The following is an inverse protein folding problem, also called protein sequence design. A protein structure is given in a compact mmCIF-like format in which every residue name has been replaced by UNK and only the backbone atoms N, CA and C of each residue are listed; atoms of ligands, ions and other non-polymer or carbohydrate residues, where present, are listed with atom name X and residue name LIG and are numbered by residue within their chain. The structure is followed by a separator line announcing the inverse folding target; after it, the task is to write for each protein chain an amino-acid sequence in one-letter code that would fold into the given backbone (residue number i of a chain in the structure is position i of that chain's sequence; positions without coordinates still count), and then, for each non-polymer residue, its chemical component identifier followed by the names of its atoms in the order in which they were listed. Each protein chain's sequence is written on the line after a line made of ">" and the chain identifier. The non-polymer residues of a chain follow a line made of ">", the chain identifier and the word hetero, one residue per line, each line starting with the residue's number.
data_IF_283611784643
#
_entry.id   IF_283611784643
#
_cell.length_a   1.000
_cell.length_b   1.000
_cell.length_c   1.000
_cell.angle_alpha   90.00
_cell.angle_beta   90.00
_cell.angle_gamma   90.00
#
_symmetry.space_group_name_H-M   'P 1'
#
loop_
_entity.id
_entity.type
_entity.pdbx_description
1 polymer ?
#
# COMPACT_ATOMS: atom_id res chain seq x y z
N UNK A 1 -39.60 20.11 -15.76
CA UNK A 1 -38.99 19.43 -16.97
C UNK A 1 -39.70 19.38 -18.03
N UNK A 2 -39.24 19.43 -19.23
CA UNK A 2 -40.29 19.59 -20.59
C UNK A 2 -40.67 18.62 -20.92
N UNK A 3 -42.04 18.01 -21.13
CA UNK A 3 -42.92 16.48 -21.62
C UNK A 3 -41.80 16.20 -23.00
N UNK A 4 -41.13 16.95 -23.83
CA UNK A 4 -40.40 16.44 -24.78
C UNK A 4 -38.80 15.61 -24.69
N UNK A 5 -38.40 15.77 -22.81
CA UNK A 5 -36.90 14.97 -22.59
C UNK A 5 -37.50 14.23 -21.56
N UNK A 6 -38.53 14.60 -21.16
CA UNK A 6 -39.50 12.98 -20.83
C UNK A 6 -39.22 11.84 -21.98
N UNK A 7 -39.78 11.79 -23.09
CA UNK A 7 -40.30 11.02 -23.88
C UNK A 7 -38.58 10.75 -24.39
N UNK A 8 -37.36 11.56 -24.87
CA UNK A 8 -36.38 11.49 -25.18
C UNK A 8 -35.64 10.41 -24.13
N UNK A 9 -36.01 10.44 -22.58
CA UNK A 9 -35.26 9.77 -22.02
C UNK A 9 -35.98 8.48 -21.72
N UNK A 10 -36.94 8.15 -22.01
CA UNK A 10 -37.76 7.22 -21.99
C UNK A 10 -37.39 5.78 -23.07
N UNK A 11 -37.44 7.04 -24.80
CA UNK A 11 -36.60 6.22 -25.63
C UNK A 11 -35.06 6.13 -25.59
N UNK A 12 -34.34 6.83 -24.43
CA UNK A 12 -32.79 6.52 -24.42
C UNK A 12 -32.72 4.96 -23.89
N UNK A 13 -33.69 4.95 -22.52
CA UNK A 13 -34.17 3.87 -21.98
C UNK A 13 -34.46 2.68 -22.79
N UNK A 14 -34.92 2.77 -23.73
CA UNK A 14 -35.03 1.55 -24.64
C UNK A 14 -34.61 0.96 -25.15
N UNK A 15 -33.59 2.15 -25.97
CA UNK A 15 -32.43 1.99 -26.66
C UNK A 15 -31.48 1.27 -26.34
N UNK A 16 -31.24 1.60 -25.15
CA UNK A 16 -30.31 0.42 -24.32
C UNK A 16 -30.42 -0.87 -23.70
N UNK A 17 -31.87 -0.89 -23.43
CA UNK A 17 -32.22 -2.64 -23.14
C UNK A 17 -32.25 -3.19 -24.53
N UNK A 18 -32.94 -2.52 -25.75
CA UNK A 18 -33.10 -3.01 -27.37
C UNK A 18 -31.56 -3.66 -27.10
N UNK A 19 -30.47 -2.80 -27.37
CA UNK A 19 -28.94 -3.30 -27.43
C UNK A 19 -28.48 -4.30 -26.69
N UNK A 20 -28.71 -3.74 -25.41
CA UNK A 20 -28.41 -4.98 -24.28
C UNK A 20 -29.27 -6.59 -24.53
N UNK A 21 -30.68 -6.55 -25.21
CA UNK A 21 -30.84 -7.84 -25.60
C UNK A 21 -31.28 -8.32 -26.92
N UNK A 22 -29.82 -7.55 -27.71
CA UNK A 22 -29.77 -8.73 -28.91
C UNK A 22 -31.22 -7.70 -29.77
N UNK A 23 -31.97 -6.82 -29.50
CA UNK A 23 -33.26 -6.99 -30.54
C UNK A 23 -32.85 -5.79 -31.26
N UNK A 24 -32.24 -6.27 -32.60
CA UNK A 24 -32.04 -5.00 -33.59
C UNK A 24 -32.80 -4.13 -34.53
N UNK A 25 -34.19 -5.07 -34.27
CA UNK A 25 -35.47 -4.16 -34.93
C UNK A 25 -35.95 -2.77 -33.68
N UNK A 26 -36.05 -3.17 -32.89
CA UNK A 26 -36.14 -2.43 -31.86
C UNK A 26 -35.10 -0.83 -31.37
N UNK A 27 -33.64 -1.59 -31.16
CA UNK A 27 -32.60 -0.53 -31.26
C UNK A 27 -32.49 0.12 -32.52
N UNK A 28 -32.70 -0.03 -33.39
CA UNK A 28 -32.96 0.90 -34.94
C UNK A 28 -33.71 1.65 -35.16
N UNK A 29 -35.25 1.56 -34.48
CA UNK A 29 -36.15 2.35 -34.37
C UNK A 29 -35.95 3.17 -33.37
N UNK A 30 -35.70 3.10 -32.23
CA UNK A 30 -36.18 3.45 -31.03
C UNK A 30 -33.90 4.69 -31.85
N UNK A 31 -33.13 4.29 -32.18
CA UNK A 31 -31.81 5.15 -32.58
C UNK A 31 -32.60 5.81 -33.82
N UNK A 32 -33.23 5.64 -35.02
CA UNK A 32 -33.57 6.61 -35.61
C UNK A 32 -34.51 7.64 -35.27
N UNK A 33 -35.44 7.62 -34.45
CA UNK A 33 -36.61 8.52 -33.69
C UNK A 33 -35.55 9.24 -32.83
N UNK A 34 -34.45 9.27 -32.08
CA UNK A 34 -33.49 9.89 -31.43
C UNK A 34 -32.84 10.89 -32.19
N UNK A 35 -31.77 10.41 -33.34
CA UNK A 35 -31.37 11.23 -33.99
C UNK A 35 -32.30 12.06 -34.77
N UNK A 36 -33.63 11.98 -35.18
CA UNK A 36 -34.74 12.90 -35.60
C UNK A 36 -35.01 13.64 -34.57
N UNK A 37 -35.30 13.54 -33.57
CA UNK A 37 -35.30 14.54 -32.30
C UNK A 37 -33.85 15.34 -32.26
N UNK A 38 -32.61 15.20 -32.50
CA UNK A 38 -31.08 15.63 -32.18
C UNK A 38 -31.12 15.88 -30.78
N UNK A 39 -31.31 15.20 -29.80
CA UNK A 39 -31.41 15.68 -28.58
C UNK A 39 -30.01 15.02 -27.98
N UNK A 40 -28.95 15.59 -27.26
CA UNK A 40 -27.71 15.48 -26.83
C UNK A 40 -27.82 14.19 -25.90
N UNK A 41 -26.87 13.08 -26.62
CA UNK A 41 -27.17 12.05 -26.12
C UNK A 41 -25.38 11.61 -25.29
N UNK A 42 -25.22 11.22 -24.07
CA UNK A 42 -24.04 10.62 -24.03
C UNK A 42 -24.21 8.91 -23.89
N UNK A 43 -23.71 8.42 -24.86
CA UNK A 43 -23.49 6.95 -24.68
C UNK A 43 -22.19 6.68 -24.76
N UNK A 44 -22.14 5.82 -23.05
CA UNK A 44 -20.94 5.12 -22.60
C UNK A 44 -21.08 3.95 -22.82
N UNK A 45 -19.99 2.92 -23.08
CA UNK A 45 -20.33 1.22 -22.73
C UNK A 45 -20.27 1.22 -21.00
N UNK A 46 -21.71 0.47 -20.67
CA UNK A 46 -21.61 0.12 -19.09
C UNK A 46 -20.74 -0.52 -18.38
N UNK A 47 -19.71 -0.08 -17.52
CA UNK A 47 -18.56 -0.54 -16.92
C UNK A 47 -19.27 -2.03 -16.99
N UNK A 48 -19.08 -3.14 -17.77
CA UNK A 48 -18.93 -4.36 -17.15
C UNK A 48 -18.29 -4.17 -15.71
N UNK A 49 -19.49 -4.56 -15.08
CA UNK A 49 -18.51 -5.23 -13.46
C UNK A 49 -17.55 -5.98 -13.80
N UNK A 50 -16.66 -5.27 -13.69
CA UNK A 50 -15.31 -6.50 -14.46
C UNK A 50 -15.46 -6.57 -12.98
N UNK A 51 -15.65 -8.36 -13.18
CA UNK A 51 -15.24 -9.79 -12.21
C UNK A 51 -14.24 -8.96 -11.06
N UNK A 52 -14.83 -8.54 -10.18
CA UNK A 52 -13.90 -8.52 -8.69
C UNK A 52 -13.27 -9.60 -8.40
N UNK A 53 -13.11 -10.62 -8.65
CA UNK A 53 -12.79 -11.99 -8.79
C UNK A 53 -11.71 -12.11 -9.43
N UNK A 54 -10.61 -12.51 -8.24
CA UNK A 54 -9.57 -12.92 -9.13
C UNK A 54 -9.34 -14.36 -10.07
N UNK A 55 -8.13 -13.66 -11.06
CA UNK A 55 -8.38 -14.66 -12.32
C UNK A 55 -6.41 -14.86 -12.63
N UNK A 56 -6.21 -16.25 -13.37
CA UNK A 56 -5.04 -16.31 -12.87
C UNK A 56 -4.62 -16.11 -14.34
N UNK A 57 -3.94 -15.30 -14.62
CA UNK A 57 -2.65 -14.42 -16.10
C UNK A 57 -1.90 -16.06 -16.05
N UNK A 58 -1.80 -16.68 -17.44
CA UNK A 58 -0.70 -16.63 -17.67
C UNK A 58 0.20 -16.07 -18.41
N UNK A 59 1.53 -15.59 -17.84
CA UNK A 59 2.59 -14.59 -18.19
C UNK A 59 3.63 -15.24 -18.78
N UNK A 60 4.05 -15.15 -20.20
CA UNK A 60 5.36 -15.08 -20.31
C UNK A 60 6.25 -13.94 -20.18
N UNK A 61 7.57 -14.44 -19.52
CA UNK A 61 8.59 -13.48 -19.29
C UNK A 61 9.36 -13.95 -20.05
N UNK A 62 10.50 -13.04 -20.65
CA UNK A 62 11.32 -13.13 -21.48
C UNK A 62 12.18 -11.56 -21.31
N UNK A 63 13.45 -12.02 -21.33
CA UNK A 63 14.43 -10.97 -20.82
C UNK A 63 15.19 -10.93 -21.91
N UNK A 64 16.31 -9.89 -21.89
CA UNK A 64 17.49 -9.20 -23.12
C UNK A 64 18.57 -10.10 -23.49
N UNK A 65 18.43 -11.07 -22.90
CA UNK A 65 19.35 -12.64 -23.10
C UNK A 65 18.47 -13.48 -23.81
N UNK A 66 16.99 -12.95 -24.14
CA UNK A 66 16.59 -13.87 -24.66
C UNK A 66 15.80 -15.52 -23.69
N UNK A 67 16.11 -15.27 -22.43
CA UNK A 67 15.47 -16.36 -21.65
C UNK A 67 13.96 -16.37 -21.52
N UNK A 68 13.60 -17.48 -22.02
CA UNK A 68 11.73 -17.25 -21.60
C UNK A 68 11.40 -18.31 -20.16
N UNK A 69 10.63 -17.66 -19.34
CA UNK A 69 10.07 -18.11 -18.01
C UNK A 69 8.57 -18.19 -18.57
N UNK A 70 7.92 -19.27 -18.03
CA UNK A 70 6.31 -19.04 -17.69
C UNK A 70 6.07 -18.99 -16.71
N UNK A 71 5.01 -17.70 -15.77
CA UNK A 71 4.66 -17.98 -14.43
C UNK A 71 2.96 -17.76 -14.62
N UNK A 72 2.61 -17.55 -13.10
CA UNK A 72 1.15 -17.41 -13.33
C UNK A 72 0.74 -16.52 -12.37
N UNK A 73 0.32 -15.33 -12.73
CA UNK A 73 -0.09 -14.17 -11.15
C UNK A 73 -1.53 -14.18 -11.21
N UNK A 74 -2.18 -13.50 -9.91
CA UNK A 74 -3.21 -13.67 -9.59
C UNK A 74 -3.14 -12.18 -9.36
N UNK A 75 -4.82 -12.04 -10.67
CA UNK A 75 -4.62 -10.53 -11.06
C UNK A 75 -6.30 -10.75 -11.50
N UNK A 76 -6.59 -9.12 -10.71
CA UNK A 76 -8.36 -8.58 -11.16
C UNK A 76 -8.24 -8.17 -12.17
N UNK A 77 -9.64 -8.14 -13.00
CA UNK A 77 -9.58 -7.49 -14.70
C UNK A 77 -9.55 -5.66 -14.58
N UNK A 78 -9.98 -5.51 -13.50
CA UNK A 78 -9.95 -4.13 -12.85
C UNK A 78 -8.96 -3.36 -12.46
N UNK A 79 -7.72 -3.76 -12.31
CA UNK A 79 -6.66 -3.35 -12.31
C UNK A 79 -5.68 -2.53 -13.65
N UNK A 80 -5.16 -1.74 -13.22
CA UNK A 80 -4.30 -1.13 -14.15
C UNK A 80 -3.23 -1.97 -14.41
N UNK A 81 -2.40 -1.26 -15.37
CA UNK A 81 -1.21 -1.81 -15.77
C UNK A 81 -0.30 -1.46 -14.88
N UNK A 82 -0.42 -0.46 -14.41
CA UNK A 82 0.40 -0.21 -13.25
C UNK A 82 0.36 -0.42 -12.02
N UNK A 83 -0.69 -1.11 -11.61
CA UNK A 83 -0.67 -1.81 -10.18
C UNK A 83 -0.22 -3.21 -10.33
N UNK A 84 -0.43 -3.51 -11.85
CA UNK A 84 0.34 -5.20 -11.86
C UNK A 84 1.58 -4.91 -12.27
N UNK A 85 2.03 -3.66 -12.29
CA UNK A 85 3.85 -3.55 -12.62
C UNK A 85 4.31 -3.36 -11.19
N UNK A 86 3.64 -2.96 -10.32
CA UNK A 86 3.47 -2.65 -8.91
C UNK A 86 3.50 -4.02 -8.28
N UNK A 87 3.09 -4.93 -8.03
CA UNK A 87 2.34 -6.43 -8.14
C UNK A 87 4.12 -7.07 -8.19
N UNK A 88 4.22 -7.23 -9.78
CA UNK A 88 5.70 -7.93 -10.07
C UNK A 88 6.64 -7.42 -9.09
N UNK A 89 6.75 -6.10 -8.93
CA UNK A 89 7.72 -5.39 -8.35
C UNK A 89 8.00 -5.79 -7.05
N UNK A 90 7.04 -5.98 -6.21
CA UNK A 90 6.73 -6.21 -4.97
C UNK A 90 6.89 -7.72 -4.48
N UNK A 91 6.62 -8.59 -5.43
CA UNK A 91 6.35 -10.35 -5.30
C UNK A 91 7.85 -10.64 -5.98
N UNK A 92 8.37 -10.04 -7.32
CA UNK A 92 10.09 -10.51 -7.87
C UNK A 92 10.64 -9.70 -7.79
N UNK A 93 10.85 -8.37 -7.14
CA UNK A 93 11.82 -7.69 -7.19
C UNK A 93 11.98 -6.95 -8.84
N UNK A 94 11.32 -6.69 -9.71
CA UNK A 94 11.52 -6.00 -11.07
C UNK A 94 11.09 -4.65 -10.71
N UNK A 95 11.36 -3.34 -11.09
CA UNK A 95 11.18 -2.09 -11.23
C UNK A 95 10.33 -2.30 -12.14
N UNK A 96 9.24 -1.36 -11.95
CA UNK A 96 8.04 -0.77 -13.15
C UNK A 96 8.80 -0.61 -14.65
N UNK A 97 9.93 0.69 -14.10
CA UNK A 97 10.45 0.71 -14.90
C UNK A 97 11.06 0.16 -16.50
N UNK A 98 11.38 -0.78 -15.73
CA UNK A 98 12.09 -2.05 -16.43
C UNK A 98 11.20 -3.39 -17.41
N UNK A 99 9.97 -2.89 -16.61
CA UNK A 99 8.52 -3.92 -17.28
C UNK A 99 7.72 -3.35 -18.34
N UNK A 100 8.09 -4.12 -19.21
CA UNK A 100 7.56 -3.81 -20.28
C UNK A 100 5.89 -4.61 -20.74
N UNK A 101 4.86 -4.88 -20.65
CA UNK A 101 3.77 -5.20 -20.91
C UNK A 101 3.30 -5.59 -22.10
N UNK A 102 3.08 -6.56 -22.78
CA UNK A 102 2.47 -6.74 -24.20
C UNK A 102 1.17 -7.53 -23.74
N UNK A 103 -0.30 -6.97 -24.03
CA UNK A 103 -1.39 -7.93 -23.79
C UNK A 103 -2.61 -7.82 -24.95
N UNK A 104 -2.74 -8.31 -25.55
CA UNK A 104 -3.41 -8.93 -26.57
C UNK A 104 -3.22 -8.42 -27.86
N UNK A 105 -1.89 -8.34 -27.94
CA UNK A 105 -0.97 -8.02 -29.42
C UNK A 105 -0.53 -6.54 -28.89
N UNK A 106 -0.76 -5.75 -28.08
CA UNK A 106 -0.52 -4.29 -28.02
C UNK A 106 0.83 -4.36 -26.66
N UNK A 107 1.02 -3.49 -26.91
CA UNK A 107 2.12 -2.50 -25.87
C UNK A 107 1.20 -1.83 -24.76
N UNK A 108 0.96 -2.43 -23.47
CA UNK A 108 0.30 -1.94 -22.69
C UNK A 108 0.21 -0.73 -21.95
N UNK A 109 -0.05 0.50 -21.82
CA UNK A 109 -0.01 1.83 -20.65
C UNK A 109 -0.59 1.42 -19.33
N UNK A 110 0.04 2.18 -18.19
CA UNK A 110 -0.22 2.34 -17.09
C UNK A 110 -1.40 2.62 -16.90
N UNK A 111 -2.22 3.33 -17.42
CA UNK A 111 -3.63 3.40 -17.01
C UNK A 111 -4.44 3.10 -17.51
N UNK A 112 -4.50 2.15 -18.45
CA UNK A 112 -5.11 1.44 -19.09
C UNK A 112 -5.39 0.21 -17.80
N UNK A 113 -6.67 -0.56 -18.29
CA UNK A 113 -6.91 -1.96 -17.45
C UNK A 113 -6.62 -2.82 -17.63
N UNK A 114 -6.53 -3.87 -17.56
CA UNK A 114 -6.10 -5.74 -17.82
C UNK A 114 -7.41 -6.29 -18.71
N UNK A 115 -8.49 -5.30 -18.23
CA UNK A 115 -10.28 -6.09 -19.11
C UNK A 115 -10.09 -5.68 -20.61
N UNK A 116 -9.41 -4.03 -20.74
CA UNK A 116 -9.22 -3.14 -21.84
C UNK A 116 -8.38 -4.03 -22.98
N UNK A 117 -7.85 -5.14 -22.25
CA UNK A 117 -6.42 -5.36 -23.67
C UNK A 117 -6.41 -6.60 -23.59
N UNK A 118 -8.44 -7.24 -22.74
CA UNK A 118 -9.09 -8.66 -23.17
C UNK A 118 -8.70 -9.43 -21.97
N UNK A 119 -8.26 -9.53 -21.16
CA UNK A 119 -7.72 -10.00 -19.59
C UNK A 119 -9.66 -10.50 -18.98
N UNK A 120 -9.69 -11.42 -19.23
CA UNK A 120 -10.94 -11.53 -18.34
C UNK A 120 -11.24 -13.06 -17.90
N UNK A 121 -10.30 -13.75 -18.02
CA UNK A 121 -11.26 -15.21 -17.85
C UNK A 121 -9.44 -15.80 -17.29
N UNK A 122 -9.76 -17.08 -16.29
CA UNK A 122 -8.38 -17.74 -15.98
C UNK A 122 -8.02 -18.19 -17.59
N UNK A 123 -6.47 -18.25 -17.51
CA UNK A 123 -5.73 -18.58 -18.70
C UNK A 123 -5.65 -17.43 -19.85
N UNK A 124 -6.19 -16.78 -19.42
CA UNK A 124 -5.91 -14.90 -20.90
C UNK A 124 -4.37 -15.09 -20.53
N UNK A 125 -3.60 -14.61 -21.72
CA UNK A 125 -2.06 -14.68 -21.96
C UNK A 125 -1.87 -13.29 -21.69
N UNK A 126 -0.68 -12.96 -21.31
CA UNK A 126 0.02 -11.67 -21.22
C UNK A 126 1.85 -12.09 -21.56
N UNK A 127 2.44 -11.39 -22.38
CA UNK A 127 4.19 -11.13 -22.40
C UNK A 127 4.82 -9.83 -21.40
N UNK A 128 5.47 -10.55 -21.21
CA UNK A 128 6.44 -9.46 -20.11
C UNK A 128 7.89 -9.18 -20.33
N UNK A 129 7.99 -8.25 -21.25
CA UNK A 129 9.36 -8.22 -21.17
C UNK A 129 10.39 -7.48 -20.13
N UNK A 130 11.44 -8.22 -19.73
CA UNK A 130 12.36 -7.55 -18.72
C UNK A 130 13.59 -6.73 -19.50
N UNK A 131 13.65 -5.86 -19.28
CA UNK A 131 14.74 -4.49 -19.68
C UNK A 131 15.86 -4.51 -19.42
N UNK A 132 17.16 -4.50 -19.84
CA UNK A 132 18.32 -4.47 -18.64
C UNK A 132 18.61 -3.35 -18.06
N UNK A 133 18.79 -3.51 -16.74
CA UNK A 133 19.65 -2.22 -16.03
C UNK A 133 20.22 -1.88 -16.19
N UNK A 134 21.65 -2.37 -17.24
CA UNK A 134 22.54 -1.86 -17.41
C UNK A 134 22.49 -0.40 -18.14
N UNK A 135 21.47 0.04 -18.73
CA UNK A 135 21.18 1.13 -19.67
C UNK A 135 20.29 2.52 -18.65
N UNK A 136 20.24 1.89 -17.63
CA UNK A 136 19.29 2.76 -16.27
C UNK A 136 20.22 3.13 -15.46
N UNK A 137 20.26 4.47 -14.62
CA UNK A 137 20.88 4.77 -13.68
C UNK A 137 20.37 4.94 -12.55
N UNK A 138 19.55 3.68 -12.09
CA UNK A 138 18.69 3.08 -11.21
C UNK A 138 19.69 2.77 -9.98
N UNK A 139 19.65 3.48 -8.66
CA UNK A 139 20.28 3.44 -7.62
C UNK A 139 19.00 2.22 -6.52
N UNK A 140 20.24 1.18 -6.29
CA UNK A 140 19.41 0.04 -5.31
C UNK A 140 18.82 0.55 -4.08
N UNK A 141 19.64 1.78 -3.40
CA UNK A 141 18.84 2.15 -1.88
C UNK A 141 17.58 2.75 -2.55
N UNK A 142 17.47 3.44 -3.68
CA UNK A 142 16.25 4.08 -4.14
C UNK A 142 15.07 2.68 -4.36
N UNK A 143 15.53 1.81 -5.14
CA UNK A 143 14.34 0.50 -5.70
C UNK A 143 14.14 0.60 -4.21
N UNK A 144 14.47 -0.03 -3.28
CA UNK A 144 15.18 -0.40 -1.80
C UNK A 144 13.47 0.24 -1.13
N UNK A 145 14.08 1.87 -1.22
CA UNK A 145 12.93 2.50 -0.32
C UNK A 145 11.54 2.80 -0.83
N UNK A 146 11.64 2.63 -2.26
CA UNK A 146 10.22 2.62 -3.42
C UNK A 146 9.42 1.27 -3.11
N UNK A 147 10.37 -0.02 -3.02
CA UNK A 147 9.41 -1.21 -2.27
C UNK A 147 8.63 -1.33 -1.29
N UNK A 148 9.78 -0.67 -0.19
CA UNK A 148 9.01 -0.36 0.96
C UNK A 148 7.59 0.56 1.30
N UNK A 149 8.06 1.69 0.44
CA UNK A 149 7.23 2.63 -0.12
C UNK A 149 5.78 1.87 -0.42
N UNK A 150 5.74 1.46 -1.72
CA UNK A 150 4.48 -0.03 -1.90
C UNK A 150 4.33 -0.94 -0.96
N UNK A 151 4.91 -1.43 -0.49
CA UNK A 151 4.42 -2.28 0.47
C UNK A 151 3.58 -1.76 1.55
N UNK A 152 3.59 -0.60 1.83
CA UNK A 152 3.11 0.12 3.03
C UNK A 152 1.45 0.64 2.52
N UNK A 153 1.48 1.01 1.44
CA UNK A 153 0.58 1.61 0.55
C UNK A 153 -0.27 0.46 0.55
N UNK A 154 0.19 -0.72 -0.30
CA UNK A 154 -0.86 -2.22 -0.37
C UNK A 154 -1.32 -2.37 0.96
N UNK A 155 -0.48 -2.41 2.24
CA UNK A 155 -1.21 -2.51 3.93
C UNK A 155 -2.26 -1.51 4.16
N UNK A 156 -2.00 -0.71 2.97
CA UNK A 156 -3.96 0.98 3.37
C UNK A 156 -3.46 1.96 3.85
N UNK A 157 -1.77 2.01 4.20
CA UNK A 157 -1.38 3.68 4.81
C UNK A 157 -0.81 3.95 3.15
N UNK A 158 -2.12 4.95 3.36
CA UNK A 158 -1.67 6.23 1.83
C UNK A 158 -1.29 7.21 1.85
N UNK A 159 -1.33 7.64 3.47
CA UNK A 159 -0.73 9.18 3.96
C UNK A 159 0.13 8.66 4.68
N UNK A 160 1.80 8.45 4.47
CA UNK A 160 2.78 8.38 5.02
C UNK A 160 3.72 9.64 4.88
N UNK A 161 3.56 10.60 5.16
CA UNK A 161 4.96 11.69 5.02
C UNK A 161 5.59 11.17 6.35
N UNK A 162 6.88 10.30 5.79
CA UNK A 162 7.62 9.95 6.96
C UNK A 162 8.11 11.13 7.39
N UNK A 163 8.27 12.29 8.29
CA UNK A 163 9.19 13.32 8.97
C UNK A 163 9.84 11.96 9.10
N UNK A 164 11.41 12.69 8.85
CA UNK A 164 12.69 11.92 9.74
C UNK A 164 12.42 12.85 11.07
N UNK A 165 12.77 11.91 11.75
CA UNK A 165 13.09 12.58 13.27
C UNK A 165 14.69 13.13 13.62
N UNK A 166 14.94 13.64 12.92
CA UNK A 166 16.53 14.51 12.95
C UNK A 166 16.28 15.66 13.71
N UNK A 167 17.63 15.49 14.45
CA UNK A 167 17.60 16.95 15.51
C UNK A 167 16.92 18.09 14.03
N UNK A 168 15.95 18.79 14.92
CA UNK A 168 15.04 20.05 14.86
C UNK A 168 16.48 21.25 14.89
N UNK A 169 17.07 21.78 13.57
CA UNK A 169 17.62 22.84 13.36
C UNK A 169 17.13 23.79 14.39
N UNK A 170 18.36 24.27 15.10
CA UNK A 170 17.45 25.53 15.89
C UNK A 170 17.48 27.03 15.64
N UNK A 171 15.91 27.50 15.40
CA UNK A 171 15.90 28.86 14.78
C UNK A 171 15.90 29.60 15.83
N UNK A 172 16.57 30.88 15.32
CA UNK A 172 17.28 32.03 15.85
C UNK A 172 16.30 32.76 16.90
N UNK A 173 16.84 32.48 17.68
CA UNK A 173 15.92 33.31 19.17
C UNK A 173 15.44 34.99 18.87
N UNK A 174 14.85 35.40 19.68
CA UNK A 174 14.41 37.10 20.00
C UNK A 174 13.03 37.02 21.07
N UNK A 175 13.27 38.40 21.50
CA UNK A 175 13.76 38.36 23.05
C UNK A 175 12.17 39.15 24.10
N UNK A 176 12.81 38.27 25.49
CA UNK A 176 11.97 38.99 26.62
C UNK A 176 10.72 39.15 26.54
N UNK A 177 9.70 38.83 28.04
CA UNK A 177 10.05 39.24 29.34
C UNK A 177 8.66 38.70 30.01
N UNK A 178 8.11 39.29 31.47
CA UNK A 178 8.82 38.70 32.41
C UNK A 178 7.95 37.85 33.36
N UNK A 179 9.09 37.48 34.31
CA UNK A 179 8.08 36.34 35.18
C UNK A 179 7.83 37.13 36.65
N UNK A 180 6.39 36.52 37.02
CA UNK A 180 6.19 37.05 38.76
C UNK A 180 5.24 36.55 39.33
N UNK A 181 4.70 36.58 40.37
CA UNK A 181 4.87 35.08 41.06
C UNK A 181 3.42 34.23 41.63
N UNK A 182 3.21 32.94 41.96
CA UNK A 182 2.86 32.22 43.49
C UNK A 182 1.84 32.08 43.21
N UNK A 183 1.86 30.47 42.83
CA UNK A 183 0.92 29.40 44.58
C UNK A 183 0.57 28.52 44.18
N UNK A 184 1.24 27.31 44.61
CA UNK A 184 1.08 26.03 45.05
C UNK A 184 1.32 24.84 44.27
N UNK A 185 2.41 24.81 44.96
CA UNK A 185 2.92 23.04 44.80
C UNK A 185 1.84 22.01 45.28
N UNK A 186 1.84 20.95 45.37
CA UNK A 186 1.88 19.99 46.64
C UNK A 186 3.71 19.37 46.41
N UNK A 187 3.88 18.61 47.30
CA UNK A 187 5.14 18.33 47.23
C UNK A 187 4.91 16.75 46.54
N UNK A 188 5.86 16.71 45.45
CA UNK A 188 6.44 15.61 44.91
C UNK A 188 7.58 15.28 45.44
N UNK A 189 8.37 14.34 46.01
CA UNK A 189 9.67 14.14 46.27
C UNK A 189 10.43 14.25 45.24
N UNK A 190 11.96 14.36 45.13
CA UNK A 190 12.75 14.49 44.40
C UNK A 190 13.15 12.92 43.18
N UNK A 191 12.26 12.39 42.35
CA UNK A 191 12.45 11.67 41.46
C UNK A 191 13.73 11.44 40.69
N UNK A 192 14.46 10.02 41.23
CA UNK A 192 15.90 9.34 40.80
C UNK A 192 15.44 9.76 38.90
N UNK A 193 16.92 10.10 38.76
CA UNK A 193 17.17 10.08 37.20
C UNK A 193 16.52 8.52 36.79
N UNK A 194 16.15 8.29 35.60
CA UNK A 194 15.23 7.25 35.08
C UNK A 194 16.59 6.43 34.76
N UNK A 195 16.62 5.14 35.65
CA UNK A 195 17.92 4.28 35.38
C UNK A 195 16.99 3.13 34.36
N UNK A 196 17.94 2.78 33.54
CA UNK A 196 17.08 2.22 31.89
C UNK A 196 18.58 1.98 31.12
N UNK A 197 17.51 1.18 30.19
CA UNK A 197 18.94 1.24 28.75
C UNK A 197 17.75 1.92 27.30
N UNK A 198 18.67 2.74 26.94
CA UNK A 198 18.23 3.23 25.72
C UNK A 198 17.99 2.53 24.63
N UNK A 199 16.94 2.51 24.25
CA UNK A 199 16.85 1.34 23.06
C UNK A 199 17.71 1.77 21.90
N UNK A 200 18.41 1.21 20.80
CA UNK A 200 19.58 1.50 19.83
C UNK A 200 18.79 1.89 18.69
N UNK A 201 17.27 1.11 18.38
CA UNK A 201 16.78 1.26 17.51
C UNK A 201 15.41 2.17 17.16
N UNK A 202 15.29 2.70 18.67
CA UNK A 202 13.57 3.55 19.01
C UNK A 202 14.05 4.45 19.86
N UNK A 203 15.03 4.65 20.82
CA UNK A 203 15.72 5.82 21.80
C UNK A 203 14.91 5.61 23.03
N UNK A 204 13.67 4.60 22.97
CA UNK A 204 13.11 4.19 24.08
C UNK A 204 13.48 4.28 25.29
N UNK A 205 13.71 4.36 26.48
CA UNK A 205 14.18 4.35 27.88
C UNK A 205 13.67 2.74 28.47
N UNK A 206 14.27 1.92 28.21
CA UNK A 206 13.24 0.61 29.33
C UNK A 206 14.21 0.42 30.53
N UNK A 207 13.12 -0.43 31.31
CA UNK A 207 13.44 -1.20 32.70
C UNK A 207 15.01 -1.60 32.37
N UNK A 208 15.34 -1.43 33.36
CA UNK A 208 17.01 -2.37 33.58
C UNK A 208 17.07 -3.95 32.82
N UNK A 209 16.21 -4.49 33.93
CA UNK A 209 16.11 -6.19 33.77
C UNK A 209 15.45 -6.58 32.39
N UNK A 210 14.81 -6.00 31.61
CA UNK A 210 14.03 -6.05 30.12
C UNK A 210 14.79 -6.53 28.82
N UNK A 211 14.77 -7.82 28.47
CA UNK A 211 15.32 -8.46 27.69
C UNK A 211 15.41 -7.40 26.19
N UNK A 212 14.66 -6.91 26.12
CA UNK A 212 13.82 -6.51 24.54
C UNK A 212 12.75 -5.66 24.57
N UNK A 213 13.13 -4.25 23.74
CA UNK A 213 12.58 -3.02 24.12
C UNK A 213 10.95 -3.28 23.98
N UNK A 214 10.17 -2.27 24.72
CA UNK A 214 8.44 -2.63 24.99
C UNK A 214 8.53 -1.95 23.50
N UNK A 215 8.83 -0.95 23.14
CA UNK A 215 8.35 -0.25 21.41
C UNK A 215 8.49 -0.78 20.32
N UNK A 216 9.65 -1.59 20.10
CA UNK A 216 9.47 -2.22 19.10
C UNK A 216 10.52 -3.60 19.08
N UNK A 217 10.36 -3.95 20.33
CA UNK A 217 11.03 -5.74 19.97
C UNK A 217 12.52 -5.69 20.08
N UNK A 218 13.11 -4.55 19.87
CA UNK A 218 14.65 -4.84 19.93
C UNK A 218 15.47 -4.87 21.37
N UNK A 219 16.29 -5.94 20.84
CA UNK A 219 17.26 -7.02 22.00
C UNK A 219 17.97 -5.85 22.37
N UNK A 220 17.87 -6.38 24.05
CA UNK A 220 18.55 -4.64 25.17
C UNK A 220 20.17 -5.14 24.44
N UNK A 221 21.13 -4.68 24.35
CA UNK A 221 22.37 -3.82 24.36
C UNK A 221 23.38 -5.11 25.36
N UNK A 222 24.08 -5.80 24.32
CA UNK A 222 25.04 -6.87 25.27
C UNK A 222 25.83 -6.16 26.16
N UNK A 223 26.46 -5.57 25.96
CA UNK A 223 27.03 -4.19 27.03
C UNK A 223 26.17 -3.96 27.81
N UNK A 224 25.30 -3.77 28.34
CA UNK A 224 24.35 -2.81 29.44
C UNK A 224 24.09 -4.10 30.45
N UNK A 225 24.77 -3.62 31.85
CA UNK A 225 24.59 -4.41 32.66
C UNK A 225 23.53 -3.66 33.32
N UNK A 226 22.94 -4.87 34.75
CA UNK A 226 22.03 -3.86 35.08
C UNK A 226 22.41 -3.84 36.61
N UNK A 227 22.39 -2.62 36.74
CA UNK A 227 22.86 -1.81 37.76
C UNK A 227 22.60 -2.28 39.07
N UNK A 228 23.34 -3.11 40.52
CA UNK A 228 23.58 -3.74 41.54
C UNK A 228 22.62 -2.73 42.07
N UNK A 229 21.97 -1.45 42.25
CA UNK A 229 21.72 -0.51 43.21
C UNK A 229 20.19 -0.70 42.23
N UNK A 230 19.91 -1.31 41.60
CA UNK A 230 18.40 -1.09 40.53
C UNK A 230 17.32 -2.00 41.46
N UNK A 231 16.58 -1.22 41.87
CA UNK A 231 15.25 -2.48 42.48
C UNK A 231 14.08 -2.22 42.02
N UNK A 232 13.59 -3.59 40.78
CA UNK A 232 12.16 -3.73 40.16
C UNK A 232 11.76 -3.52 40.71
N UNK A 233 10.62 -2.68 40.03
CA UNK A 233 9.51 -2.46 40.83
C UNK A 233 8.23 -3.65 41.01
N UNK A 234 7.33 -3.48 41.70
CA UNK A 234 6.10 -4.68 41.86
C UNK A 234 5.62 -5.64 40.90
N UNK A 235 5.32 -4.78 39.24
CA UNK A 235 4.92 -5.31 37.69
C UNK A 235 6.34 -5.84 37.36
N UNK A 236 7.57 -5.50 37.55
CA UNK A 236 8.42 -6.37 37.05
C UNK A 236 9.28 -7.43 37.93
N UNK A 237 8.98 -7.30 39.33
CA UNK A 237 9.09 -8.27 40.05
C UNK A 237 8.19 -9.73 40.00
N UNK A 238 6.58 -9.29 39.58
CA UNK A 238 5.83 -10.13 39.12
C UNK A 238 6.33 -10.88 37.85
N UNK A 239 6.64 -10.10 36.61
CA UNK A 239 7.02 -10.85 35.94
C UNK A 239 8.18 -11.83 35.81
N UNK A 240 9.58 -11.12 36.73
CA UNK A 240 10.70 -11.77 37.02
C UNK A 240 10.54 -13.13 37.72
N UNK A 241 9.63 -13.53 38.27
CA UNK A 241 9.08 -14.32 39.42
C UNK A 241 8.40 -15.57 38.15
N UNK A 242 7.47 -15.22 37.60
CA UNK A 242 6.74 -15.78 36.48
C UNK A 242 7.97 -16.50 35.27
N UNK A 243 8.78 -15.49 35.18
CA UNK A 243 9.71 -16.42 34.23
C UNK A 243 10.42 -17.24 34.86
N UNK A 244 11.04 -17.01 36.16
CA UNK A 244 11.77 -18.12 36.96
C UNK A 244 10.47 -19.35 36.86
N UNK A 245 9.57 -19.20 37.23
CA UNK A 245 8.96 -20.58 37.43
C UNK A 245 8.06 -20.95 36.10
N UNK A 246 8.13 -20.07 34.99
CA UNK A 246 8.48 -21.21 33.87
C UNK A 246 9.23 -21.99 33.40
N UNK A 247 10.74 -21.39 33.11
CA UNK A 247 12.21 -22.14 33.68
C UNK A 247 12.01 -23.49 34.56
N UNK A 248 11.60 -23.62 35.97
CA UNK A 248 11.63 -24.49 36.51
C UNK A 248 10.47 -25.58 36.25
N UNK A 249 9.24 -24.99 35.32
CA UNK A 249 8.39 -26.01 34.81
C UNK A 249 9.39 -26.95 33.33
N UNK A 250 9.82 -25.82 32.85
CA UNK A 250 10.68 -26.28 31.67
C UNK A 250 11.51 -27.82 31.89
N UNK A 251 12.06 -27.47 33.37
CA UNK A 251 13.40 -28.48 33.75
C UNK A 251 12.80 -29.41 33.72
N UNK A 252 11.49 -29.35 34.40
CA UNK A 252 10.71 -30.75 35.09
C UNK A 252 10.43 -31.83 34.01
#
# INVERSE_FOLDING_TARGET
>A
MDEKTKKAEEMALRLSRAVAGGDEKVAVQCAIWLAEQRVPLSVRLKPEVSPTQDIRLWVSVEDAQMHTVTIWLTVRPDMTVASLKDMVFLDYGFPPVLQQWVIGQRLARDQETLHSHGVRRNGDTAYLYLLSACNTSLNPQELQRERQLRMLEDLGFKDLTLQPRGPLEPAPGKPGVPQEPGRGQPEATPESPPVGWQCPGCTFINKPTRPGCEMCCRARPEAYQVPASYQPDEEERARLAGEEEALRQYQQ
#
